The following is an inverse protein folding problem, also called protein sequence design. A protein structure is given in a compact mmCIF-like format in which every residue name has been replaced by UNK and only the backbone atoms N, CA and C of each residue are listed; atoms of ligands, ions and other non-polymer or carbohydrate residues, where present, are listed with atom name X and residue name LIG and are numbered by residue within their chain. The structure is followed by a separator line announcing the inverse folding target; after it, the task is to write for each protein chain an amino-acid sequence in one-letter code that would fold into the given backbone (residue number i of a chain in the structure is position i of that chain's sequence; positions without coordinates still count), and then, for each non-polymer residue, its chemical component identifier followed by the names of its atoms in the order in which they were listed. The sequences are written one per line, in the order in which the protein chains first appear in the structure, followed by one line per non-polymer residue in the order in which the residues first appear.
data_IF_102759567945
#
_entry.id   IF_102759567945
#
_cell.length_a   1.000
_cell.length_b   1.000
_cell.length_c   1.000
_cell.angle_alpha   90.00
_cell.angle_beta   90.00
_cell.angle_gamma   90.00
#
_symmetry.space_group_name_H-M   'P 1'
#
loop_
_entity.id
_entity.type
_entity.pdbx_description
1 polymer ?
#
# COMPACT_ATOMS: atom_id res chain seq x y z
N UNK A 1 12.53 -24.80 1.23
CA UNK A 1 11.93 -23.26 1.23
C UNK A 1 13.28 -22.11 1.62
N UNK A 2 13.61 -21.45 0.30
CA UNK A 2 14.44 -20.29 0.02
C UNK A 2 13.41 -18.92 0.78
N UNK A 3 14.26 -18.87 1.32
CA UNK A 3 14.00 -17.09 2.28
C UNK A 3 13.41 -15.82 1.23
N UNK A 4 12.99 -15.43 1.33
CA UNK A 4 11.90 -14.58 0.50
C UNK A 4 13.21 -13.44 0.71
N UNK A 5 13.55 -12.94 -0.37
CA UNK A 5 14.54 -11.90 -0.89
C UNK A 5 13.87 -10.86 -0.61
N UNK A 6 14.11 -9.30 -0.76
CA UNK A 6 13.83 -8.73 -1.00
C UNK A 6 13.80 -8.40 -2.30
N UNK A 7 13.06 -7.61 -2.87
CA UNK A 7 13.11 -7.08 -4.50
C UNK A 7 14.22 -6.22 -5.14
N UNK A 8 15.29 -6.34 -5.89
CA UNK A 8 15.80 -5.62 -6.33
C UNK A 8 15.47 -4.22 -6.73
N UNK A 9 15.95 -2.94 -6.71
CA UNK A 9 15.68 -1.79 -7.25
C UNK A 9 14.43 -0.99 -6.27
N UNK A 10 13.98 -1.68 -5.50
CA UNK A 10 12.91 -1.51 -4.43
C UNK A 10 13.34 -0.97 -2.93
N UNK A 11 13.70 0.54 -2.56
CA UNK A 11 13.86 1.28 -0.87
C UNK A 11 13.64 0.13 -0.22
N UNK A 12 13.54 0.35 1.17
CA UNK A 12 12.34 0.06 2.59
C UNK A 12 13.05 1.15 3.64
N UNK A 13 12.01 1.27 4.13
CA UNK A 13 12.09 2.06 4.99
C UNK A 13 11.03 1.96 6.37
N UNK A 14 11.33 1.38 7.68
CA UNK A 14 10.61 0.82 8.90
C UNK A 14 11.00 1.69 10.10
N UNK A 15 9.68 2.82 10.12
CA UNK A 15 9.26 3.16 11.13
C UNK A 15 8.61 3.35 12.07
N UNK A 16 9.31 3.07 13.62
CA UNK A 16 8.61 3.19 14.89
C UNK A 16 7.08 3.78 14.78
N UNK A 17 6.89 5.11 14.32
CA UNK A 17 6.09 5.70 14.49
C UNK A 17 5.52 6.73 13.28
N UNK A 18 4.16 6.94 12.73
CA UNK A 18 4.85 8.35 11.59
C UNK A 18 2.99 8.62 11.85
N UNK A 19 2.39 9.09 11.36
CA UNK A 19 1.07 9.93 10.80
C UNK A 19 0.57 8.90 10.40
N UNK A 20 0.86 9.07 8.70
CA UNK A 20 0.19 8.20 8.12
C UNK A 20 1.61 7.50 7.10
N UNK A 21 1.44 6.44 6.29
CA UNK A 21 2.88 6.03 5.49
C UNK A 21 2.19 6.70 4.50
N UNK A 22 1.13 7.05 4.08
CA UNK A 22 0.62 7.79 2.65
C UNK A 22 1.05 9.37 2.84
N UNK A 23 1.15 9.41 3.78
CA UNK A 23 1.24 11.44 3.80
C UNK A 23 2.87 11.01 4.25
N UNK A 24 3.64 10.52 5.02
CA UNK A 24 5.14 10.02 4.42
C UNK A 24 5.82 9.79 3.17
N UNK A 25 4.79 9.17 2.49
CA UNK A 25 4.84 8.40 1.02
C UNK A 25 5.64 10.02 0.01
N UNK A 26 4.14 11.20 0.59
CA UNK A 26 3.64 12.55 -0.15
C UNK A 26 5.00 13.52 0.27
N UNK A 27 5.89 13.12 1.30
CA UNK A 27 6.67 13.69 2.42
C UNK A 27 7.98 13.31 1.22
N UNK A 28 8.30 12.50 1.14
CA UNK A 28 9.58 11.52 0.66
C UNK A 28 9.66 11.45 -0.59
N UNK A 29 8.79 11.76 -1.53
CA UNK A 29 8.63 11.13 -2.91
C UNK A 29 9.04 12.32 -3.94
N UNK A 30 9.49 13.30 -3.45
CA UNK A 30 10.60 14.24 -4.18
C UNK A 30 12.17 13.80 -4.44
N UNK A 31 12.10 13.62 -3.24
CA UNK A 31 13.84 12.90 -2.62
C UNK A 31 14.13 11.57 -3.81
N UNK A 32 13.31 10.65 -4.12
CA UNK A 32 12.97 9.44 -4.25
C UNK A 32 13.93 9.19 -5.60
N UNK A 33 14.63 8.54 -6.40
CA UNK A 33 15.20 7.65 -7.39
C UNK A 33 14.50 6.40 -8.09
N UNK A 34 13.77 5.66 -7.27
CA UNK A 34 13.41 4.42 -7.24
C UNK A 34 12.19 4.28 -6.51
N UNK A 35 11.46 3.13 -6.67
CA UNK A 35 10.44 2.77 -5.99
C UNK A 35 10.81 2.91 -4.76
N UNK A 36 10.16 3.15 -3.61
CA UNK A 36 10.12 2.79 -2.21
C UNK A 36 8.96 2.33 -1.54
N UNK A 37 9.10 1.40 -0.59
CA UNK A 37 8.43 0.78 0.73
C UNK A 37 8.46 1.61 2.19
N UNK A 38 7.44 1.82 2.94
CA UNK A 38 6.99 2.73 4.15
C UNK A 38 6.41 1.70 4.45
N UNK A 39 7.32 1.03 5.91
CA UNK A 39 6.40 0.38 7.06
C UNK A 39 5.99 1.36 8.13
N UNK A 40 5.03 1.56 8.95
CA UNK A 40 4.95 1.73 10.07
C UNK A 40 4.67 0.57 11.35
N UNK A 41 5.37 0.62 12.55
CA UNK A 41 4.86 0.04 13.17
C UNK A 41 3.95 0.99 14.02
N UNK A 42 3.73 1.88 14.02
CA UNK A 42 1.97 2.71 14.36
C UNK A 42 1.65 3.44 13.20
N UNK A 43 0.50 4.10 13.06
CA UNK A 43 0.21 5.41 12.75
C UNK A 43 -0.68 6.07 13.71
N UNK A 44 -1.42 7.55 13.91
CA UNK A 44 -1.41 8.36 14.71
C UNK A 44 -2.32 8.90 14.25
N UNK A 45 -2.59 8.46 13.20
CA UNK A 45 -3.37 9.43 11.97
C UNK A 45 -3.47 8.64 10.66
N UNK A 46 -3.55 7.52 10.78
CA UNK A 46 -4.08 6.42 9.72
C UNK A 46 -5.26 6.67 8.90
N UNK A 47 -5.47 6.99 7.76
CA UNK A 47 -6.72 7.72 6.98
C UNK A 47 -7.14 6.17 5.97
N UNK A 48 -8.66 5.78 5.63
CA UNK A 48 -9.09 5.64 4.41
C UNK A 48 -9.68 6.19 3.36
N UNK A 49 -10.29 5.41 2.46
CA UNK A 49 -11.32 6.34 1.54
C UNK A 49 -12.16 7.27 1.85
N UNK A 50 -12.16 8.46 1.15
CA UNK A 50 -12.91 10.04 1.52
C UNK A 50 -12.35 10.43 2.97
N UNK A 51 -11.22 10.23 3.44
CA UNK A 51 -10.61 10.62 4.82
C UNK A 51 -11.29 9.96 5.70
N UNK A 52 -11.68 9.34 5.69
CA UNK A 52 -12.22 8.28 6.71
C UNK A 52 -10.74 7.99 7.67
N UNK A 53 -11.49 7.62 9.14
CA UNK A 53 -10.31 7.50 10.03
C UNK A 53 -10.22 5.82 9.54
N UNK A 54 -8.63 5.54 10.16
CA UNK A 54 -8.57 4.27 9.58
C UNK A 54 -8.02 3.56 11.05
N UNK A 55 -8.14 2.90 11.88
CA UNK A 55 -8.25 2.33 13.05
C UNK A 55 -6.57 1.02 12.90
N UNK A 56 -5.74 1.44 13.74
CA UNK A 56 -4.35 0.42 13.51
C UNK A 56 -4.54 0.12 14.93
N UNK A 57 -4.18 -1.48 15.33
CA UNK A 57 -4.15 -2.18 16.16
C UNK A 57 -2.33 -2.65 16.12
N UNK A 58 -2.09 -2.56 17.22
CA UNK A 58 -0.32 -3.21 17.74
C UNK A 58 -0.34 -4.40 16.84
N UNK A 59 0.82 -4.37 15.63
CA UNK A 59 1.21 -5.83 15.07
C UNK A 59 0.16 -6.06 14.01
N UNK A 60 -0.98 -5.01 13.40
CA UNK A 60 -1.30 -4.92 12.20
C UNK A 60 -0.20 -4.43 11.30
N UNK A 61 -0.63 -5.40 10.11
CA UNK A 61 0.34 -3.96 9.03
C UNK A 61 -0.45 -2.94 8.32
N UNK A 62 0.81 -1.74 8.26
CA UNK A 62 0.83 -0.63 7.70
C UNK A 62 1.78 -0.20 6.42
N UNK A 63 1.55 -0.63 5.22
CA UNK A 63 2.49 -0.04 4.44
C UNK A 63 2.15 1.02 3.41
N UNK A 64 3.10 1.45 2.75
CA UNK A 64 3.15 2.10 1.66
C UNK A 64 4.27 1.63 0.27
N UNK A 65 3.78 1.97 -0.76
CA UNK A 65 4.36 1.75 -1.97
C UNK A 65 4.59 2.82 -2.67
N UNK A 66 5.32 3.86 -2.70
CA UNK A 66 5.75 4.69 -3.61
C UNK A 66 6.55 4.63 -5.15
N UNK A 67 5.99 4.46 -5.60
CA UNK A 67 5.89 4.44 -7.03
C UNK A 67 6.42 5.71 -8.18
N UNK A 68 7.68 5.88 -8.77
CA UNK A 68 7.87 6.57 -9.68
C UNK A 68 6.42 6.52 -11.32
N UNK A 69 5.92 7.57 -11.70
CA UNK A 69 5.10 6.75 -12.50
C UNK A 69 5.39 7.91 -13.66
N UNK A 70 4.68 7.45 -14.99
CA UNK A 70 4.64 8.51 -16.08
C UNK A 70 3.51 8.57 -17.04
N UNK A 71 2.53 7.64 -16.60
CA UNK A 71 1.16 7.34 -17.10
C UNK A 71 0.32 7.57 -16.52
N UNK A 72 -1.13 8.29 -17.53
CA UNK A 72 -1.90 8.81 -17.12
C UNK A 72 -2.40 8.64 -15.71
N UNK A 73 -3.57 9.29 -15.21
CA UNK A 73 -3.86 9.46 -13.99
C UNK A 73 -5.11 8.17 -14.17
N UNK A 74 -5.76 7.96 -15.42
CA UNK A 74 -6.61 7.36 -15.48
C UNK A 74 -5.96 5.77 -15.07
N UNK A 75 -4.76 5.22 -16.16
CA UNK A 75 -4.21 4.18 -16.33
C UNK A 75 -3.70 3.65 -14.60
N UNK A 76 -2.85 5.14 -14.05
CA UNK A 76 -2.52 4.68 -12.19
C UNK A 76 -3.76 4.34 -11.70
N UNK A 77 -4.83 4.79 -11.88
CA UNK A 77 -6.02 4.21 -11.00
C UNK A 77 -5.77 2.56 -11.12
N UNK A 78 -5.87 1.98 -12.36
CA UNK A 78 -6.50 0.73 -12.43
C UNK A 78 -4.73 -0.40 -11.39
N UNK A 79 -4.25 0.74 -10.96
CA UNK A 79 -2.92 0.01 -10.02
C UNK A 79 -3.69 -0.82 -9.09
N UNK A 80 -4.70 -0.04 -8.74
CA UNK A 80 -5.51 -0.85 -7.26
C UNK A 80 -5.82 -1.98 -7.59
N UNK A 81 -6.44 -2.56 -8.26
CA UNK A 81 -6.89 -3.73 -8.78
C UNK A 81 -5.09 -4.80 -9.24
N UNK A 82 -4.46 -4.34 -9.78
CA UNK A 82 -2.74 -5.05 -9.35
C UNK A 82 -2.66 -4.87 -7.85
N UNK A 83 -3.04 -3.88 -7.31
CA UNK A 83 -2.58 -4.03 -6.05
C UNK A 83 -3.27 -5.42 -5.00
N UNK A 84 -4.84 -5.44 -5.18
CA UNK A 84 -5.46 -5.79 -4.87
C UNK A 84 -4.83 -7.48 -5.27
N UNK A 85 -4.57 -7.80 -6.35
CA UNK A 85 -4.43 -9.20 -6.64
C UNK A 85 -3.36 -9.66 -6.06
N UNK A 86 -2.13 -8.62 -5.80
CA UNK A 86 -1.15 -8.74 -5.36
C UNK A 86 -0.72 -9.11 -3.60
N UNK A 87 -1.71 -8.05 -3.24
CA UNK A 87 -1.75 -8.79 -1.64
C UNK A 87 -2.61 -9.63 -1.42
N UNK A 88 -3.77 -10.25 -2.42
CA UNK A 88 -4.41 -11.44 -2.27
C UNK A 88 -3.28 -12.66 -2.59
N UNK A 89 -2.58 -12.47 -3.64
CA UNK A 89 -1.49 -13.63 -3.56
C UNK A 89 -0.13 -13.91 -2.56
N UNK A 90 0.10 -12.49 -1.93
CA UNK A 90 0.75 -12.52 -0.88
C UNK A 90 0.12 -13.34 0.31
N UNK A 91 -0.95 -13.08 0.52
CA UNK A 91 -1.58 -13.93 2.11
C UNK A 91 -1.30 -15.23 1.58
N UNK A 92 -2.21 -15.76 0.43
CA UNK A 92 -1.90 -17.31 -0.15
C UNK A 92 -0.71 -17.47 0.30
N UNK A 93 0.49 -16.87 -0.30
CA UNK A 93 1.93 -17.63 -0.21
C UNK A 93 2.07 -17.71 1.27
N UNK A 94 1.95 -17.10 2.67
CA UNK A 94 2.30 -17.20 3.32
C UNK A 94 1.26 -18.01 4.60
N UNK A 95 0.44 -18.03 4.11
CA UNK A 95 -1.42 -18.73 4.73
C UNK A 95 -1.36 -19.97 4.44
N UNK A 96 -0.94 -20.56 2.96
CA UNK A 96 -1.38 -21.57 2.14
C UNK A 96 -2.78 -21.91 1.98
N UNK A 97 -3.80 -20.83 2.49
CA UNK A 97 -5.50 -21.09 1.97
C UNK A 97 -5.80 -20.31 0.95
N UNK A 98 -6.22 -20.84 0.00
CA UNK A 98 -6.59 -20.49 -1.17
C UNK A 98 -8.03 -20.31 -1.12
N UNK A 99 -8.82 -20.65 -0.72
CA UNK A 99 -10.21 -21.14 0.07
C UNK A 99 -10.95 -19.60 1.04
N UNK A 100 -9.47 -19.27 1.71
CA UNK A 100 -10.29 -18.34 2.69
C UNK A 100 -10.41 -16.58 1.78
N UNK A 101 -9.64 -16.08 0.91
CA UNK A 101 -9.27 -15.20 0.57
C UNK A 101 -10.30 -15.03 -0.69
N UNK A 102 -10.78 -13.42 -0.62
CA UNK A 102 -11.53 -13.33 -1.88
C UNK A 102 -11.00 -11.76 -1.85
N UNK A 103 -11.30 -11.25 -3.05
CA UNK A 103 -11.42 -9.76 -3.48
C UNK A 103 -12.71 -9.23 -3.82
N UNK A 104 -12.49 -7.93 -2.88
CA UNK A 104 -13.91 -7.04 -2.61
C UNK A 104 -13.55 -5.82 -3.52
N UNK A 105 -14.26 -5.78 -4.94
CA UNK A 105 -14.17 -4.41 -5.64
C UNK A 105 -14.22 -3.00 -4.37
N UNK A 106 -13.59 -2.14 -5.15
CA UNK A 106 -12.38 -1.83 -6.19
C UNK A 106 -11.32 -2.43 -4.92
N UNK A 107 -11.16 -2.17 -3.92
CA UNK A 107 -9.97 -2.35 -2.90
C UNK A 107 -9.65 -2.93 -1.57
N UNK A 108 -10.70 -3.97 -1.46
CA UNK A 108 -10.78 -4.64 -0.35
C UNK A 108 -10.55 -6.21 -0.63
N UNK A 109 -9.47 -6.30 -0.20
CA UNK A 109 -9.47 -8.09 0.52
C UNK A 109 -10.11 -8.51 1.72
N UNK A 110 -10.60 -9.69 1.28
CA UNK A 110 -11.61 -10.14 2.78
C UNK A 110 -10.67 -11.54 3.13
N UNK A 111 -11.31 -12.14 3.88
CA UNK A 111 -10.70 -13.52 5.09
C UNK A 111 -12.42 -13.59 5.17
N UNK A 112 -12.43 -15.06 4.77
CA UNK A 112 -13.96 -15.65 5.17
C UNK A 112 -14.73 -14.76 5.07
N UNK A 113 -15.24 -13.85 4.45
CA UNK A 113 -16.06 -12.74 4.28
C UNK A 113 -16.08 -11.56 4.73
N UNK A 114 -14.82 -11.31 5.67
CA UNK A 114 -14.54 -10.11 6.71
C UNK A 114 -13.48 -9.66 5.76
N UNK A 115 -13.76 -7.68 5.93
CA UNK A 115 -12.41 -7.64 5.60
C UNK A 115 -10.92 -7.56 6.14
N UNK A 116 -9.95 -8.10 5.68
CA UNK A 116 -8.77 -8.46 6.71
C UNK A 116 -7.62 -6.76 5.95
N UNK A 117 -8.28 -6.46 4.70
CA UNK A 117 -6.99 -5.41 3.97
C UNK A 117 -7.85 -4.30 3.27
N UNK A 118 -7.75 -3.04 3.22
CA UNK A 118 -7.84 -2.17 2.23
C UNK A 118 -6.45 -1.38 1.75
N UNK A 119 -6.73 -0.77 0.87
CA UNK A 119 -6.01 -0.67 -0.15
C UNK A 119 -6.36 0.75 -0.49
N UNK A 120 -5.76 1.47 -0.31
CA UNK A 120 -5.67 2.95 -0.87
C UNK A 120 -4.78 3.65 -1.92
N UNK A 121 -5.21 4.28 -3.29
CA UNK A 121 -4.06 4.91 -4.16
C UNK A 121 -4.21 6.36 -3.64
N UNK A 122 -3.22 7.19 -3.72
CA UNK A 122 -2.87 8.83 -3.89
C UNK A 122 -2.18 9.08 -4.88
N UNK A 123 -1.94 9.80 -5.22
CA UNK A 123 -1.12 10.57 -6.91
C UNK A 123 -0.44 11.70 -5.91
N UNK A 124 0.74 11.65 -6.06
CA UNK A 124 1.90 12.84 -5.83
C UNK A 124 2.46 13.49 -6.58
N UNK A 125 2.43 15.02 -6.22
CA UNK A 125 3.10 15.81 -7.32
C UNK A 125 2.15 17.39 -7.05
N UNK A 126 3.19 18.10 -8.11
CA UNK A 126 2.81 19.38 -8.08
C UNK A 126 1.74 19.73 -8.83
N UNK A 127 0.76 20.84 -8.68
CA UNK A 127 0.28 21.60 -9.94
C UNK A 127 -0.49 20.18 -10.94
N UNK A 128 -0.51 20.36 -12.07
CA UNK A 128 -1.33 19.54 -12.59
C UNK A 128 -0.73 18.47 -13.31
N UNK A 129 0.89 18.08 -12.81
CA UNK A 129 1.87 16.91 -13.02
C UNK A 129 1.85 15.80 -11.62
N UNK A 130 1.80 14.52 -12.07
CA UNK A 130 1.30 13.26 -11.26
C UNK A 130 3.08 13.56 -11.22
N UNK A 131 4.01 12.99 -10.22
CA UNK A 131 5.26 12.20 -10.59
C UNK A 131 5.44 10.78 -10.30
N UNK A 132 4.59 10.42 -8.63
CA UNK A 132 4.89 9.00 -8.39
C UNK A 132 3.13 9.07 -8.07
N UNK A 133 2.48 7.52 -7.78
CA UNK A 133 2.05 6.74 -7.00
C UNK A 133 1.77 6.31 -5.69
N UNK A 134 1.43 6.50 -4.54
CA UNK A 134 1.22 6.21 -3.45
C UNK A 134 0.04 4.70 -3.45
N UNK A 135 0.52 3.85 -2.69
CA UNK A 135 -0.29 2.30 -2.65
C UNK A 135 -0.23 2.29 -1.17
N UNK A 136 -0.77 2.67 -0.65
CA UNK A 136 -1.16 2.32 0.60
C UNK A 136 -2.02 1.23 1.25
N UNK A 137 -1.79 0.09 2.12
CA UNK A 137 -2.33 -1.35 2.44
C UNK A 137 -2.02 -1.40 3.94
N UNK A 138 -3.24 -1.29 4.55
CA UNK A 138 -3.87 -2.00 5.79
C UNK A 138 -4.94 -2.58 6.21
#
# INVERSE_FOLDING_TARGET
MTEPTWPAGYGQRVLASVDSTLDEAARIAPTLSGPQWILALHQTAARGRRGRAWAMSAGNFAATLVLPITEAPAQAALRSFVAALALREALLAVTGRDDAFALKWPNDVLLRGGKVAGILLESVGSGKSVSHLAIGIG
#
